data_IF_244686929471
#
_entry.id   IF_244686929471
#
_cell.length_a   1.000
_cell.length_b   1.000
_cell.length_c   1.000
_cell.angle_alpha   90.00
_cell.angle_beta   90.00
_cell.angle_gamma   90.00
#
_symmetry.space_group_name_H-M   'P 1'
#
loop_
_entity.id
_entity.type
_entity.pdbx_description
1 polymer ?
#
# COMPACT_ATOMS: atom_id res chain seq x y z
N UNK A 1 -29.82 -8.84 -18.56
CA UNK A 1 -28.72 -8.71 -17.91
C UNK A 1 -28.59 -7.23 -17.81
N UNK A 2 -29.01 -6.59 -16.66
CA UNK A 2 -28.80 -5.27 -15.92
C UNK A 2 -27.71 -4.73 -15.98
N UNK A 3 -27.71 -3.70 -16.69
CA UNK A 3 -26.22 -3.41 -17.11
C UNK A 3 -25.67 -1.79 -15.76
N UNK A 4 -25.61 -1.99 -14.94
CA UNK A 4 -25.21 -1.19 -13.58
C UNK A 4 -24.18 -0.60 -14.04
N UNK A 5 -24.11 -0.04 -15.40
CA UNK A 5 -23.13 1.08 -15.09
C UNK A 5 -23.26 2.32 -13.77
N UNK A 6 -21.92 2.65 -13.11
CA UNK A 6 -21.87 3.07 -12.10
C UNK A 6 -21.57 4.67 -12.19
N UNK A 7 -22.57 5.62 -11.57
CA UNK A 7 -22.10 7.76 -11.87
C UNK A 7 -20.93 7.44 -11.02
N UNK A 8 -20.01 7.98 -12.15
CA UNK A 8 -18.48 8.09 -11.64
C UNK A 8 -18.35 9.13 -10.93
N UNK A 9 -19.14 10.14 -10.80
CA UNK A 9 -19.07 12.07 -9.72
C UNK A 9 -20.12 10.84 -8.35
N UNK A 10 -20.96 10.07 -8.10
CA UNK A 10 -21.02 9.74 -6.83
C UNK A 10 -20.44 8.21 -6.55
N UNK A 11 -19.22 7.74 -7.41
CA UNK A 11 -17.80 6.63 -6.93
C UNK A 11 -17.18 6.73 -6.64
N UNK A 12 -16.90 6.14 -5.91
CA UNK A 12 -14.88 6.00 -5.15
C UNK A 12 -14.77 4.31 -5.92
N UNK A 13 -13.17 4.46 -5.69
CA UNK A 13 -11.98 2.91 -5.79
C UNK A 13 -12.08 2.62 -4.55
N UNK A 14 -11.61 2.11 -3.42
CA UNK A 14 -10.79 2.12 -2.33
C UNK A 14 -9.92 1.00 -3.13
N UNK A 15 -8.60 1.23 -2.59
CA UNK A 15 -7.05 -0.12 -3.47
C UNK A 15 -6.83 -0.24 -1.79
N UNK A 16 -6.88 -1.19 -1.18
CA UNK A 16 -6.69 -1.84 0.33
C UNK A 16 -5.35 -2.65 0.06
N UNK A 17 -4.65 -2.11 1.20
CA UNK A 17 -3.63 -3.45 1.68
C UNK A 17 -2.42 -3.61 0.69
N UNK A 18 -2.71 -3.19 -0.59
CA UNK A 18 -1.86 -3.15 -1.53
C UNK A 18 -0.49 -2.75 -1.55
N UNK A 19 0.33 -2.62 -0.68
CA UNK A 19 1.56 -2.65 0.18
C UNK A 19 2.52 -3.55 -0.23
N UNK A 20 3.68 -3.65 -0.62
CA UNK A 20 4.76 -4.48 -0.69
C UNK A 20 4.90 -5.28 0.35
N UNK A 21 4.06 -5.30 1.91
CA UNK A 21 4.38 -5.85 3.05
C UNK A 21 3.05 -7.57 2.64
N UNK A 22 2.34 -6.86 1.59
CA UNK A 22 1.36 -7.88 1.53
C UNK A 22 1.12 -8.74 0.43
N UNK A 23 2.21 -8.10 -1.12
CA UNK A 23 2.35 -8.71 -2.28
C UNK A 23 3.79 -8.95 -2.00
N UNK A 24 5.09 -9.13 -1.66
CA UNK A 24 6.59 -9.61 -1.75
C UNK A 24 6.31 -11.41 -1.10
N UNK A 25 6.48 -12.11 -1.74
CA UNK A 25 6.74 -13.41 -1.48
C UNK A 25 7.48 -13.27 -0.10
N UNK A 26 8.70 -12.70 -0.44
CA UNK A 26 9.54 -12.54 0.80
C UNK A 26 9.16 -11.79 2.34
N UNK A 27 7.85 -11.46 2.12
CA UNK A 27 7.24 -10.67 3.62
C UNK A 27 6.53 -11.81 4.06
N UNK A 28 7.03 -11.75 5.73
CA UNK A 28 6.40 -12.88 6.50
C UNK A 28 4.85 -12.48 6.77
N UNK A 29 4.00 -11.91 5.91
CA UNK A 29 2.65 -11.50 5.78
C UNK A 29 2.30 -11.37 4.84
N UNK A 30 2.49 -11.53 3.39
CA UNK A 30 2.36 -11.73 2.12
C UNK A 30 1.22 -12.65 2.38
N UNK A 31 0.48 -12.40 1.29
CA UNK A 31 -0.86 -13.14 1.14
C UNK A 31 -1.16 -13.74 -0.62
N UNK A 32 -1.23 -14.95 -0.53
CA UNK A 32 -0.98 -15.74 -1.38
C UNK A 32 -2.05 -15.15 -2.75
N UNK A 33 -1.99 -15.16 -4.21
CA UNK A 33 -2.31 -14.50 -4.92
C UNK A 33 -2.11 -12.69 -4.82
N UNK A 34 -1.77 -12.34 -3.83
CA UNK A 34 -1.87 -10.79 -3.77
C UNK A 34 -0.64 -9.92 -5.10
N UNK A 35 0.13 -10.58 -5.75
CA UNK A 35 1.21 -9.76 -6.54
C UNK A 35 0.30 -10.18 -8.02
N UNK A 36 -0.11 -11.11 -7.39
CA UNK A 36 -0.80 -11.69 -9.01
C UNK A 36 -1.86 -10.93 -10.07
N UNK A 37 -2.65 -10.15 -8.53
CA UNK A 37 -3.87 -8.84 -8.95
C UNK A 37 -3.43 -7.47 -8.88
N UNK A 38 -2.32 -7.55 -8.94
CA UNK A 38 -1.66 -5.99 -9.10
C UNK A 38 -1.86 -5.57 -10.49
N UNK A 39 -1.82 -5.93 -11.82
CA UNK A 39 -1.64 -5.59 -12.74
C UNK A 39 -3.52 -5.44 -13.43
N UNK A 40 -4.01 -6.20 -12.26
CA UNK A 40 -5.72 -6.09 -12.91
C UNK A 40 -6.12 -5.11 -11.74
N UNK A 41 -5.33 -4.80 -10.58
CA UNK A 41 -5.94 -3.29 -10.42
C UNK A 41 -5.88 -2.16 -10.81
N UNK A 42 -4.39 -2.18 -11.49
CA UNK A 42 -3.74 -0.77 -12.20
C UNK A 42 -4.75 -0.33 -13.11
N UNK A 43 -4.84 -1.67 -14.02
CA UNK A 43 -6.16 -1.55 -15.20
C UNK A 43 -7.09 -1.00 -15.06
N UNK A 44 -7.82 -1.14 -14.03
CA UNK A 44 -9.29 -0.81 -12.89
C UNK A 44 -8.96 0.47 -12.30
N UNK A 45 -7.92 0.52 -11.65
CA UNK A 45 -7.88 2.18 -11.16
C UNK A 45 -7.26 3.31 -12.66
N UNK A 46 -6.49 2.65 -13.65
CA UNK A 46 -6.74 4.02 -14.52
C UNK A 46 -7.72 3.82 -15.29
N UNK A 47 -8.76 3.02 -15.65
CA UNK A 47 -10.28 3.23 -16.14
C UNK A 47 -10.91 3.89 -15.11
N UNK A 48 -10.95 3.55 -14.15
CA UNK A 48 -11.64 4.70 -12.67
C UNK A 48 -11.04 5.88 -12.47
N UNK A 49 -9.95 6.23 -12.91
CA UNK A 49 -9.28 7.74 -13.13
C UNK A 49 -9.99 8.25 -14.18
N UNK A 50 -9.71 7.88 -15.74
CA UNK A 50 -10.63 8.00 -16.88
C UNK A 50 -12.11 8.58 -17.05
N UNK A 51 -12.11 7.97 -16.56
CA UNK A 51 -13.88 7.89 -15.92
C UNK A 51 -14.37 9.16 -14.59
N UNK A 52 -13.16 9.73 -14.41
CA UNK A 52 -13.36 10.97 -13.46
C UNK A 52 -13.92 10.28 -11.87
N UNK A 53 -13.48 8.74 -11.55
CA UNK A 53 -13.97 7.96 -10.28
C UNK A 53 -12.69 8.88 -9.33
N UNK A 54 -12.92 9.29 -8.11
CA UNK A 54 -12.23 8.80 -6.58
C UNK A 54 -11.55 7.79 -6.74
N UNK A 55 -10.64 7.72 -6.15
CA UNK A 55 -9.09 6.94 -6.09
C UNK A 55 -8.69 7.07 -4.42
N UNK A 56 -9.30 6.21 -3.61
CA UNK A 56 -8.31 6.17 -2.43
C UNK A 56 -7.44 4.83 -2.02
N UNK A 57 -6.00 5.11 -1.94
CA UNK A 57 -5.38 4.38 -1.49
C UNK A 57 -5.32 3.98 -0.05
N UNK A 58 -5.68 2.74 -0.13
CA UNK A 58 -5.93 2.54 1.96
C UNK A 58 -4.48 1.80 2.51
N UNK A 59 -3.66 1.93 2.99
CA UNK A 59 -2.91 1.76 3.75
C UNK A 59 -2.66 1.32 5.03
N UNK A 60 -2.04 0.52 5.23
CA UNK A 60 -2.06 -0.18 6.71
C UNK A 60 -0.62 0.63 7.08
N UNK A 61 -0.60 1.13 8.88
CA UNK A 61 0.25 1.51 9.29
C UNK A 61 0.40 1.64 11.05
N UNK A 62 1.50 1.18 11.60
CA UNK A 62 1.74 0.79 12.96
C UNK A 62 2.69 1.38 13.45
N UNK A 63 3.14 1.72 14.71
CA UNK A 63 3.83 2.08 15.66
C UNK A 63 4.96 1.26 14.73
N UNK A 64 6.48 1.53 15.16
CA UNK A 64 7.35 0.32 14.90
C UNK A 64 7.48 -0.46 16.67
N UNK A 65 7.05 0.00 17.43
CA UNK A 65 6.99 -1.13 18.08
C UNK A 65 5.79 -2.04 18.53
N UNK A 66 4.77 -1.83 17.39
CA UNK A 66 3.83 -2.65 17.17
C UNK A 66 2.66 -2.17 18.33
N UNK A 67 2.58 -1.13 19.41
CA UNK A 67 1.77 -1.06 20.23
C UNK A 67 0.18 -1.01 19.98
N UNK A 68 -0.18 -0.50 19.07
CA UNK A 68 -1.32 -0.26 17.52
C UNK A 68 -1.62 -1.60 16.94
N UNK A 69 -0.64 -2.61 17.23
CA UNK A 69 -0.93 -3.44 15.72
C UNK A 69 -1.65 -4.54 16.89
N UNK A 70 -2.60 -5.31 15.99
CA UNK A 70 -3.43 -6.84 16.31
C UNK A 70 -2.48 -7.63 16.62
N UNK A 71 -2.60 -7.84 18.25
CA UNK A 71 -1.58 -8.81 18.98
C UNK A 71 -1.56 -10.26 18.31
N UNK A 72 -2.35 -10.91 17.02
CA UNK A 72 -1.97 -11.61 16.29
C UNK A 72 -0.29 -11.18 15.83
N UNK A 73 -0.89 -10.44 14.71
CA UNK A 73 0.13 -9.70 13.87
C UNK A 73 1.84 -9.43 14.74
N UNK A 74 1.66 -8.23 15.79
CA UNK A 74 2.53 -8.33 16.82
C UNK A 74 3.27 -9.44 17.25
N UNK A 75 3.01 -10.53 17.40
CA UNK A 75 3.77 -11.59 18.33
C UNK A 75 4.25 -12.20 16.47
N UNK A 76 3.40 -12.27 15.67
CA UNK A 76 3.87 -12.80 14.29
C UNK A 76 5.46 -12.16 13.90
N UNK A 77 5.10 -10.94 13.66
CA UNK A 77 5.96 -9.85 13.41
C UNK A 77 7.48 -9.83 14.06
N UNK A 78 7.29 -9.70 15.29
CA UNK A 78 8.71 -9.84 16.86
C UNK A 78 8.79 -11.19 16.48
N UNK A 79 8.25 -12.36 16.20
CA UNK A 79 9.02 -13.91 16.08
C UNK A 79 9.71 -13.98 14.95
N UNK A 80 9.91 -12.75 13.91
CA UNK A 80 10.20 -13.44 12.21
C UNK A 80 11.13 -11.79 12.28
N UNK A 81 11.40 -10.88 13.58
CA UNK A 81 12.29 -9.77 13.66
C UNK A 81 11.93 -8.83 12.91
N UNK A 82 10.36 -8.42 12.60
CA UNK A 82 10.29 -7.56 11.50
C UNK A 82 9.00 -6.75 11.84
N UNK A 83 9.28 -6.05 13.18
CA UNK A 83 7.84 -5.47 14.07
C UNK A 83 7.66 -4.39 13.00
N UNK A 84 8.97 -3.57 12.81
CA UNK A 84 8.16 -2.14 12.27
C UNK A 84 7.85 -2.61 10.75
N UNK A 85 7.78 -3.66 10.10
CA UNK A 85 7.49 -3.87 8.60
C UNK A 85 6.32 -3.11 8.30
N UNK A 86 5.45 -2.57 9.39
CA UNK A 86 4.25 -1.57 9.01
C UNK A 86 4.30 -0.16 9.32
N UNK A 87 5.77 -0.02 10.13
CA UNK A 87 5.60 1.59 10.42
C UNK A 87 6.18 2.49 8.48
N UNK A 88 5.50 3.96 9.12
CA UNK A 88 6.25 4.69 7.99
C UNK A 88 7.76 4.89 7.60
N UNK A 89 7.75 4.89 6.46
CA UNK A 89 9.53 4.80 5.83
C UNK A 89 10.16 6.12 6.50
N UNK A 90 11.17 5.50 7.08
CA UNK A 90 12.07 5.91 8.52
C UNK A 90 12.34 5.37 9.80
N UNK A 91 11.43 4.28 9.86
CA UNK A 91 12.04 3.18 11.02
C UNK A 91 12.42 1.92 9.98
N UNK A 92 13.99 1.80 10.64
CA UNK A 92 15.03 0.61 10.35
C UNK A 92 14.47 -0.83 10.15
N UNK A 93 13.45 -1.05 9.18
CA UNK A 93 13.40 -2.63 9.03
C UNK A 93 14.23 -3.00 7.87
N UNK A 94 15.51 -3.67 8.31
CA UNK A 94 16.10 -4.43 7.42
C UNK A 94 15.76 -5.53 7.88
N UNK A 95 15.15 -6.12 5.71
CA UNK A 95 14.83 -7.47 6.07
C UNK A 95 16.26 -8.41 5.65
N UNK A 96 16.49 -9.54 6.69
CA UNK A 96 17.58 -10.05 7.05
C UNK A 96 17.35 -11.35 5.50
N UNK A 97 16.88 -10.56 4.37
CA UNK A 97 17.79 -11.12 3.20
C UNK A 97 19.16 -11.44 3.21
N UNK A 98 19.75 -12.77 3.09
CA UNK A 98 20.87 -13.06 3.01
C UNK A 98 21.68 -12.42 1.91
N UNK A 99 21.59 -11.13 1.55
CA UNK A 99 22.01 -10.64 0.23
C UNK A 99 22.32 -9.48 0.47
N UNK A 100 23.87 -9.01 0.72
CA UNK A 100 24.55 -7.60 0.93
C UNK A 100 23.99 -6.78 0.27
N UNK A 101 23.41 -6.72 -1.22
CA UNK A 101 23.29 -5.83 -2.22
C UNK A 101 22.05 -5.20 -2.78
N UNK A 102 20.56 -4.80 -1.87
CA UNK A 102 19.69 -4.44 -2.33
C UNK A 102 19.39 -2.96 -1.71
N UNK A 103 19.95 -1.72 -2.63
CA UNK A 103 19.03 -0.70 -1.99
C UNK A 103 17.79 -0.70 -1.69
N UNK A 104 17.37 -0.12 -0.87
CA UNK A 104 15.77 -0.31 -0.39
C UNK A 104 15.28 0.78 -1.40
N UNK A 105 15.01 1.10 -2.26
CA UNK A 105 14.08 1.90 -3.33
C UNK A 105 12.43 2.03 -2.76
N UNK A 106 12.26 3.39 -3.09
CA UNK A 106 10.90 4.05 -2.29
C UNK A 106 9.95 3.21 -2.64
N UNK A 107 8.53 3.19 -1.76
CA UNK A 107 7.58 2.40 -1.72
C UNK A 107 6.63 2.75 -2.77
N UNK A 108 6.23 1.86 -3.51
CA UNK A 108 5.84 1.70 -4.79
C UNK A 108 4.34 2.85 -4.61
N UNK A 109 3.68 2.65 -3.07
CA UNK A 109 2.54 2.63 -2.66
C UNK A 109 2.61 4.53 -2.18
N UNK A 110 4.00 4.96 -1.84
CA UNK A 110 4.50 6.30 -1.46
C UNK A 110 4.33 7.22 -2.66
N UNK A 111 5.23 6.41 -3.87
CA UNK A 111 5.16 6.95 -5.00
C UNK A 111 3.97 7.49 -6.13
N UNK A 112 3.11 6.90 -5.86
CA UNK A 112 1.47 7.15 -6.12
C UNK A 112 0.76 8.14 -5.37
N UNK A 113 1.23 8.04 -3.72
CA UNK A 113 0.55 9.17 -3.57
C UNK A 113 1.63 10.52 -3.82
N UNK A 114 2.69 10.96 -3.96
CA UNK A 114 3.66 11.53 -3.84
C UNK A 114 3.13 12.62 -5.48
N UNK A 115 2.92 11.48 -6.54
CA UNK A 115 2.37 11.66 -7.72
C UNK A 115 0.68 12.32 -8.05
N UNK A 116 0.17 11.90 -6.47
CA UNK A 116 -1.36 12.54 -6.88
C UNK A 116 -1.21 13.67 -5.90
N UNK A 117 -0.47 14.49 -5.38
CA UNK A 117 -0.55 15.86 -4.68
C UNK A 117 0.53 16.66 -4.96
N UNK A 118 -0.02 17.40 -6.88
CA UNK A 118 0.92 18.48 -6.89
C UNK A 118 1.39 18.95 -5.63
N UNK A 119 2.59 19.64 -5.99
CA UNK A 119 3.16 20.68 -5.49
C UNK A 119 2.66 22.05 -5.42
N UNK A 120 1.92 22.87 -5.02
CA UNK A 120 1.16 24.21 -4.36
C UNK A 120 -0.58 23.69 -4.41
N UNK A 121 -1.05 23.70 -3.20
CA UNK A 121 -1.81 24.75 -2.86
C UNK A 121 -0.98 26.14 -2.17
N UNK A 122 -0.57 26.93 -2.91
CA UNK A 122 -0.10 28.16 -2.82
C UNK A 122 -1.52 29.58 -3.89
N UNK A 123 -1.94 29.17 -3.12
CA UNK A 123 -3.00 30.49 -3.29
C UNK A 123 -3.86 31.31 -1.80
N UNK A 124 -3.43 31.85 -1.73
CA UNK A 124 -3.77 32.95 -0.71
C UNK A 124 -4.38 33.86 -1.28
N UNK A 125 -5.72 34.29 -0.78
CA UNK A 125 -7.03 35.22 -1.02
C UNK A 125 -7.06 35.69 -2.82
#
# INVERSE_FOLDING_TARGET
MENTAFDPSQTAVLVIDMQKAFTEPESPICVAGAKEIIPAIAKFVDQAREAGMLIFWICRQHLADGSDMEEFRRKLLKREGCLGLLAPIGSNVSFNTGDENKKTGPDHCENEIQRILPDKISGTA
#
